data_IF_135381806259
#
_entry.id   IF_135381806259
#
_cell.length_a   1.000
_cell.length_b   1.000
_cell.length_c   1.000
_cell.angle_alpha   90.00
_cell.angle_beta   90.00
_cell.angle_gamma   90.00
#
_symmetry.space_group_name_H-M   'P 1'
#
loop_
_entity.id
_entity.type
_entity.pdbx_description
1 polymer ?
#
# COMPACT_ATOMS: atom_id res chain seq x y z
N UNK A 1 -58.12 -22.03 28.24
CA UNK A 1 -57.85 -22.73 26.94
C UNK A 1 -56.48 -23.17 26.81
N UNK A 2 -56.05 -24.46 27.00
CA UNK A 2 -55.18 -24.58 27.16
C UNK A 2 -53.83 -24.42 25.62
N UNK A 3 -52.80 -24.00 25.58
CA UNK A 3 -52.02 -24.64 24.33
C UNK A 3 -51.26 -25.73 24.56
N UNK A 4 -51.23 -26.92 23.87
CA UNK A 4 -50.87 -27.62 23.84
C UNK A 4 -48.77 -27.37 23.54
N UNK A 5 -48.60 -28.06 24.42
CA UNK A 5 -46.75 -27.62 25.00
C UNK A 5 -45.94 -27.68 23.21
N UNK A 6 -46.61 -28.75 22.98
CA UNK A 6 -46.13 -29.07 21.18
C UNK A 6 -45.87 -28.17 20.42
N UNK A 7 -46.85 -27.15 20.61
CA UNK A 7 -46.74 -25.94 19.67
C UNK A 7 -46.16 -24.97 19.91
N UNK A 8 -45.68 -24.62 21.50
CA UNK A 8 -44.64 -23.90 21.81
C UNK A 8 -43.45 -24.18 21.66
N UNK A 9 -43.03 -25.87 21.46
CA UNK A 9 -41.63 -26.32 21.22
C UNK A 9 -41.81 -25.87 19.50
N UNK A 10 -42.58 -26.06 19.15
CA UNK A 10 -42.82 -25.93 17.47
C UNK A 10 -42.20 -24.52 17.05
N UNK A 11 -42.76 -23.57 17.62
CA UNK A 11 -42.30 -22.32 17.42
C UNK A 11 -40.84 -21.41 18.03
N UNK A 12 -40.34 -22.27 19.59
CA UNK A 12 -39.08 -22.01 19.12
C UNK A 12 -37.99 -22.62 18.62
N UNK A 13 -38.14 -24.14 18.33
CA UNK A 13 -37.26 -24.34 17.15
C UNK A 13 -37.35 -23.91 15.80
N UNK A 14 -38.55 -22.65 15.27
CA UNK A 14 -38.18 -22.76 14.17
C UNK A 14 -37.77 -21.06 14.01
N UNK A 15 -37.85 -19.91 15.39
CA UNK A 15 -37.39 -19.13 15.63
C UNK A 15 -35.81 -19.37 15.75
N UNK A 16 -35.40 -20.17 16.46
CA UNK A 16 -34.03 -20.70 16.29
C UNK A 16 -33.42 -21.20 15.04
N UNK A 17 -33.82 -22.01 14.43
CA UNK A 17 -33.69 -21.84 13.13
C UNK A 17 -33.66 -20.98 12.73
N UNK A 18 -34.26 -20.06 12.52
CA UNK A 18 -34.52 -18.76 11.32
C UNK A 18 -33.01 -17.93 12.50
N UNK A 19 -32.89 -17.96 13.46
CA UNK A 19 -31.96 -17.18 13.94
C UNK A 19 -30.50 -17.91 13.41
N UNK A 20 -30.27 -19.26 13.96
CA UNK A 20 -28.67 -19.66 13.06
C UNK A 20 -28.69 -19.81 11.54
N UNK A 21 -30.13 -19.36 10.89
CA UNK A 21 -29.84 -19.40 9.56
C UNK A 21 -29.25 -18.06 9.48
N UNK A 22 -29.73 -17.12 10.11
CA UNK A 22 -29.38 -15.37 10.11
C UNK A 22 -28.05 -15.40 10.26
N UNK A 23 -27.46 -15.80 11.44
CA UNK A 23 -26.18 -15.36 11.76
C UNK A 23 -25.59 -16.62 10.73
N UNK A 24 -25.49 -17.64 10.18
CA UNK A 24 -24.56 -18.12 9.09
C UNK A 24 -24.51 -17.79 8.30
N UNK A 25 -25.58 -16.91 7.59
CA UNK A 25 -25.31 -15.92 6.49
C UNK A 25 -24.73 -14.61 6.29
N UNK A 26 -24.64 -14.17 7.79
CA UNK A 26 -23.81 -13.21 8.00
C UNK A 26 -22.39 -13.65 7.97
N UNK A 27 -22.02 -14.57 8.53
CA UNK A 27 -20.67 -15.26 8.56
C UNK A 27 -20.22 -15.65 7.70
N UNK A 28 -20.90 -16.14 6.79
CA UNK A 28 -20.86 -16.53 5.16
C UNK A 28 -20.31 -15.22 4.23
N UNK A 29 -21.49 -14.02 4.24
CA UNK A 29 -21.28 -12.83 3.61
C UNK A 29 -20.09 -12.01 3.82
N UNK A 30 -19.34 -12.22 5.49
CA UNK A 30 -18.30 -11.66 5.74
C UNK A 30 -16.66 -11.52 5.08
N UNK A 31 -17.05 -13.53 5.56
CA UNK A 31 -16.18 -14.29 4.86
C UNK A 31 -16.02 -13.63 3.59
N UNK A 32 -16.70 -13.63 2.68
CA UNK A 32 -16.36 -13.40 1.13
C UNK A 32 -16.09 -11.84 0.97
N UNK A 33 -16.86 -10.65 1.65
CA UNK A 33 -16.21 -9.63 1.67
C UNK A 33 -14.84 -9.58 1.96
N UNK A 34 -14.15 -10.44 3.12
CA UNK A 34 -12.81 -10.31 3.16
C UNK A 34 -12.05 -10.61 2.49
N UNK A 35 -12.26 -11.66 1.76
CA UNK A 35 -11.77 -12.14 0.50
C UNK A 35 -11.82 -11.05 -0.42
N UNK A 36 -12.55 -10.54 -0.69
CA UNK A 36 -12.63 -9.28 -1.79
C UNK A 36 -11.96 -8.13 -1.74
N UNK A 37 -11.90 -7.76 -0.50
CA UNK A 37 -10.96 -7.08 -0.08
C UNK A 37 -9.50 -7.26 -0.18
N UNK A 38 -9.43 -8.53 0.41
CA UNK A 38 -7.69 -8.87 0.24
C UNK A 38 -7.10 -9.07 -1.29
N UNK A 39 -8.45 -9.79 -1.86
CA UNK A 39 -7.62 -9.79 -3.64
C UNK A 39 -7.39 -8.05 -4.14
N UNK A 40 -8.31 -7.46 -3.75
CA UNK A 40 -8.29 -5.65 -4.26
C UNK A 40 -7.11 -4.75 -3.70
N UNK A 41 -6.79 -5.54 -2.48
CA UNK A 41 -5.96 -4.91 -1.70
C UNK A 41 -4.72 -5.34 -2.37
N UNK A 42 -4.72 -7.11 -2.50
CA UNK A 42 -3.52 -7.07 -3.26
C UNK A 42 -3.03 -6.70 -4.89
N UNK A 43 -4.29 -6.16 -5.71
CA UNK A 43 -4.11 -5.86 -6.98
C UNK A 43 -3.34 -4.25 -6.52
N UNK A 44 -3.66 -3.43 -5.18
CA UNK A 44 -2.54 -2.36 -5.45
C UNK A 44 -1.55 -2.30 -4.96
N UNK A 45 -1.42 -3.56 -3.75
CA UNK A 45 0.19 -3.37 -3.64
C UNK A 45 1.16 -4.57 -4.44
N UNK A 46 -0.09 -4.88 -5.62
CA UNK A 46 0.80 -5.68 -7.00
C UNK A 46 1.63 -4.38 -7.45
N UNK A 47 0.53 -3.71 -8.12
CA UNK A 47 0.46 -2.70 -8.97
C UNK A 47 2.04 -1.45 -8.35
N UNK A 48 1.76 -1.13 -6.65
CA UNK A 48 2.97 -0.40 -6.67
C UNK A 48 3.99 -1.29 -6.88
N UNK A 49 4.09 -2.39 -6.38
CA UNK A 49 5.32 -3.00 -6.23
C UNK A 49 5.59 -3.14 -7.43
N UNK A 50 5.33 -3.35 -9.00
CA UNK A 50 5.46 -3.57 -10.36
C UNK A 50 5.85 -2.38 -10.82
N UNK A 51 5.53 -0.62 -10.43
CA UNK A 51 5.43 0.56 -10.59
C UNK A 51 7.31 1.16 -10.10
N UNK A 52 7.17 0.10 -8.61
CA UNK A 52 8.34 1.09 -8.06
C UNK A 52 9.75 0.07 -8.61
N UNK A 53 9.57 -1.07 -8.75
CA UNK A 53 10.67 -1.99 -9.50
C UNK A 53 10.80 -1.58 -10.84
N UNK A 54 9.91 -1.11 -11.55
CA UNK A 54 10.27 -0.03 -12.89
C UNK A 54 11.32 1.02 -12.85
N UNK A 55 10.55 1.92 -11.75
CA UNK A 55 11.44 3.39 -11.34
C UNK A 55 12.63 2.96 -10.81
N UNK A 56 12.62 1.78 -10.24
CA UNK A 56 14.26 1.43 -9.64
C UNK A 56 14.81 1.38 -10.23
N UNK A 57 14.46 0.29 -11.45
CA UNK A 57 15.27 -0.26 -12.67
C UNK A 57 15.61 0.54 -14.09
N UNK A 58 14.84 1.49 -14.26
CA UNK A 58 15.16 2.99 -14.40
C UNK A 58 16.12 3.60 -14.32
N UNK A 59 16.51 4.00 -12.76
CA UNK A 59 17.43 4.71 -12.09
C UNK A 59 18.79 4.27 -12.31
N UNK A 60 18.62 2.73 -12.14
CA UNK A 60 19.81 1.73 -12.23
C UNK A 60 20.44 1.52 -13.34
N UNK A 61 19.69 1.44 -14.59
CA UNK A 61 20.00 1.40 -16.02
C UNK A 61 20.72 2.97 -16.98
N UNK A 62 20.12 4.17 -16.42
CA UNK A 62 20.65 5.00 -16.87
C UNK A 62 22.14 5.54 -16.67
N UNK A 63 22.85 4.22 -16.10
CA UNK A 63 24.34 4.79 -15.72
C UNK A 63 24.95 5.11 -16.31
N UNK A 64 24.76 6.29 -17.44
CA UNK A 64 25.92 6.70 -18.39
C UNK A 64 25.86 8.55 -17.65
N UNK A 65 24.99 8.80 -16.93
CA UNK A 65 24.45 10.36 -16.78
C UNK A 65 24.93 10.58 -14.88
N UNK A 66 26.41 11.28 -14.90
CA UNK A 66 26.49 11.40 -13.80
C UNK A 66 25.77 12.66 -13.02
N UNK A 67 24.75 12.17 -12.72
CA UNK A 67 24.14 13.63 -12.20
C UNK A 67 22.87 12.45 -11.09
N UNK A 68 22.48 13.56 -9.80
CA UNK A 68 21.56 13.34 -9.33
C UNK A 68 20.17 13.39 -10.34
N UNK A 69 19.72 11.97 -10.41
CA UNK A 69 18.43 11.44 -11.02
C UNK A 69 17.32 11.32 -10.03
N UNK A 70 16.36 12.15 -10.29
CA UNK A 70 15.00 11.70 -9.44
C UNK A 70 14.51 11.14 -10.48
N UNK A 71 13.48 9.98 -10.43
CA UNK A 71 12.94 9.54 -11.42
C UNK A 71 11.11 9.24 -10.56
N UNK A 72 9.70 9.90 -11.70
CA UNK A 72 8.99 9.65 -10.68
C UNK A 72 8.52 9.16 -11.48
N UNK A 73 6.82 8.34 -10.77
CA UNK A 73 5.79 7.69 -11.73
C UNK A 73 4.59 7.76 -10.72
N UNK A 74 3.66 8.87 -11.21
CA UNK A 74 2.23 8.80 -10.93
C UNK A 74 1.99 7.76 -10.63
N UNK A 75 1.45 6.93 -10.04
CA UNK A 75 0.07 5.55 -9.32
C UNK A 75 -1.30 6.50 -9.40
N UNK A 76 -1.95 5.73 -10.56
CA UNK A 76 -3.59 5.93 -10.28
C UNK A 76 -4.08 4.98 -8.51
N UNK A 77 -3.74 5.42 -7.78
CA UNK A 77 -4.95 4.59 -6.63
C UNK A 77 -6.00 4.57 -6.44
N UNK A 78 -7.21 3.85 -6.67
CA UNK A 78 -8.32 3.86 -6.13
C UNK A 78 -8.89 4.85 -5.05
N UNK A 79 -9.53 5.83 -5.01
CA UNK A 79 -10.25 6.51 -3.70
C UNK A 79 -10.77 5.70 -2.38
N UNK A 80 -11.71 4.78 -2.42
CA UNK A 80 -11.77 3.75 -1.75
C UNK A 80 -11.92 2.16 -2.20
N UNK A 81 -12.03 1.30 -1.37
CA UNK A 81 -12.73 -0.08 -1.37
C UNK A 81 -13.62 -0.26 -1.21
N UNK A 82 -14.80 0.09 -1.82
CA UNK A 82 -15.85 0.03 -1.00
C UNK A 82 -16.61 0.76 0.22
N UNK A 83 -16.17 2.28 -0.34
CA UNK A 83 -16.45 3.25 0.69
C UNK A 83 -15.75 3.11 2.20
N UNK A 84 -14.51 2.24 1.93
CA UNK A 84 -13.40 2.41 3.14
C UNK A 84 -12.04 3.11 2.70
N UNK A 85 -11.64 3.25 3.32
CA UNK A 85 -10.38 3.91 3.75
C UNK A 85 -9.62 2.87 3.82
N UNK A 86 -8.35 2.69 3.33
CA UNK A 86 -7.25 1.55 2.87
C UNK A 86 -5.64 2.50 2.77
N UNK A 87 -4.52 1.97 3.93
CA UNK A 87 -3.53 2.08 3.57
C UNK A 87 -2.18 1.31 3.10
N UNK A 88 -1.35 1.96 2.58
CA UNK A 88 -0.36 1.50 1.66
C UNK A 88 0.88 2.02 2.44
N UNK A 89 1.69 0.60 2.40
CA UNK A 89 3.01 1.05 3.38
C UNK A 89 4.19 0.32 2.08
N UNK A 90 5.03 0.69 2.89
CA UNK A 90 6.40 0.15 2.40
C UNK A 90 7.05 -1.13 3.51
N UNK A 91 7.09 -2.58 3.58
CA UNK A 91 7.50 -2.57 4.98
C UNK A 91 8.60 -3.39 4.47
N UNK A 92 9.97 -3.71 5.35
CA UNK A 92 11.45 -4.03 5.54
C UNK A 92 10.66 -5.85 6.42
N UNK A 93 10.81 -6.79 5.87
CA UNK A 93 10.02 -7.93 6.49
C UNK A 93 11.13 -9.02 6.42
N UNK A 94 12.12 -9.08 7.68
CA UNK A 94 13.06 -10.36 7.55
C UNK A 94 12.61 -11.78 7.69
N UNK A 95 12.97 -12.80 6.83
CA UNK A 95 12.17 -13.94 7.11
C UNK A 95 12.81 -14.58 7.15
N UNK A 96 13.36 -15.64 8.38
CA UNK A 96 13.82 -16.28 8.38
C UNK A 96 14.49 -17.62 8.01
N UNK A 97 15.76 -17.41 7.34
CA UNK A 97 16.85 -17.97 6.63
C UNK A 97 16.76 -17.76 5.03
N UNK A 98 15.98 -16.46 4.74
CA UNK A 98 16.17 -16.32 3.30
C UNK A 98 16.43 -13.97 3.38
N UNK A 99 16.79 -13.88 4.09
CA UNK A 99 17.24 -12.60 4.60
C UNK A 99 16.21 -11.16 4.50
N UNK A 100 16.56 -10.00 4.25
CA UNK A 100 15.64 -9.23 4.23
C UNK A 100 14.67 -8.56 2.82
N UNK A 101 13.48 -9.22 3.60
CA UNK A 101 12.87 -8.89 1.93
C UNK A 101 11.72 -7.18 1.80
N UNK A 102 11.69 -6.92 0.97
CA UNK A 102 10.69 -5.90 0.73
C UNK A 102 9.59 -5.99 0.15
N UNK A 103 8.58 -5.52 0.88
CA UNK A 103 7.10 -6.01 0.33
C UNK A 103 6.45 -4.25 0.74
N UNK A 104 5.52 -4.29 -0.69
CA UNK A 104 4.31 -3.37 -0.50
C UNK A 104 3.40 -4.25 0.78
N UNK A 105 2.83 -3.13 1.32
CA UNK A 105 1.50 -4.27 2.17
C UNK A 105 0.41 -3.29 1.99
N UNK A 106 -0.58 -3.36 1.83
CA UNK A 106 -1.90 -3.01 1.66
C UNK A 106 -3.04 -3.31 2.78
N UNK A 107 -3.81 -2.71 3.69
CA UNK A 107 -4.72 -2.91 4.97
C UNK A 107 -5.87 -2.13 4.89
N UNK A 108 -6.99 -2.44 4.88
CA UNK A 108 -8.23 -1.71 5.36
C UNK A 108 -7.44 -1.05 6.71
N UNK A 109 -7.86 0.39 7.15
CA UNK A 109 -7.97 1.27 8.23
C UNK A 109 -8.67 0.82 9.64
N UNK A 110 -9.83 0.35 8.94
CA UNK A 110 -10.64 -0.82 9.83
C UNK A 110 -10.62 -1.94 10.24
N UNK A 111 -10.25 -2.33 9.51
CA UNK A 111 -9.30 -3.95 9.58
C UNK A 111 -7.98 -4.38 9.14
N UNK A 112 -7.30 -4.17 10.40
CA UNK A 112 -5.84 -4.61 10.26
C UNK A 112 -5.88 -6.12 9.83
N UNK A 113 -6.61 -6.90 10.16
CA UNK A 113 -6.81 -8.01 9.59
C UNK A 113 -7.30 -8.79 8.37
N UNK A 114 -7.56 -7.68 7.39
CA UNK A 114 -7.50 -7.57 6.07
C UNK A 114 -6.55 -7.07 5.56
N UNK A 115 -5.35 -7.46 5.21
CA UNK A 115 -4.47 -6.79 4.46
C UNK A 115 -3.70 -7.96 3.57
N UNK A 116 -3.37 -7.54 2.06
CA UNK A 116 -2.64 -7.90 0.90
C UNK A 116 -0.72 -7.82 0.96
N UNK A 117 -0.48 -8.45 0.64
CA UNK A 117 1.15 -8.25 0.12
C UNK A 117 1.94 -8.25 -0.79
N UNK A 118 2.46 -7.53 -2.02
CA UNK A 118 3.09 -8.04 -2.83
C UNK A 118 4.50 -7.67 -2.94
N UNK A 119 5.55 -8.86 -2.85
CA UNK A 119 6.84 -8.75 -3.06
C UNK A 119 7.47 -7.82 -4.00
N UNK A 120 8.39 -7.18 -3.43
CA UNK A 120 9.48 -6.41 -4.67
C UNK A 120 10.63 -6.87 -4.68
N UNK A 121 10.41 -7.08 -5.95
CA UNK A 121 12.24 -8.26 -6.72
C UNK A 121 13.23 -7.29 -6.40
N UNK A 122 13.71 -6.64 -5.53
CA UNK A 122 14.89 -5.94 -5.79
C UNK A 122 16.01 -6.99 -5.96
N UNK A 123 17.06 -6.49 -6.75
CA UNK A 123 18.13 -7.14 -7.03
C UNK A 123 19.03 -7.05 -5.76
N UNK A 124 19.61 -8.49 -5.32
CA UNK A 124 20.54 -8.75 -4.30
C UNK A 124 22.43 -7.53 -4.74
N UNK A 125 21.87 -6.89 -6.34
CA UNK A 125 23.26 -6.43 -6.48
C UNK A 125 23.87 -5.28 -6.79
N UNK A 126 22.68 -4.29 -6.22
CA UNK A 126 22.01 -3.05 -6.05
C UNK A 126 22.30 -2.51 -4.99
N UNK A 127 22.33 -1.01 -4.58
CA UNK A 127 22.55 -0.60 -3.28
C UNK A 127 21.30 0.15 -3.23
N UNK A 128 20.21 -0.57 -3.05
CA UNK A 128 18.52 -0.37 -3.36
C UNK A 128 18.85 0.28 -1.30
N UNK A 129 17.95 1.28 -1.37
CA UNK A 129 17.24 1.63 -0.04
C UNK A 129 16.01 2.03 -0.34
N UNK A 130 15.37 1.14 0.42
CA UNK A 130 14.10 1.02 0.29
C UNK A 130 13.39 2.24 1.60
N UNK A 131 12.52 3.11 1.32
CA UNK A 131 12.14 3.88 1.93
C UNK A 131 10.70 3.52 2.71
N UNK A 132 11.14 2.77 3.80
CA UNK A 132 9.54 2.18 4.78
C UNK A 132 9.02 2.81 5.70
N UNK A 133 8.14 2.26 6.46
CA UNK A 133 7.67 2.39 7.68
C UNK A 133 8.48 2.65 8.52
N UNK A 134 8.89 3.60 9.07
CA UNK A 134 10.16 3.33 10.05
C UNK A 134 11.46 3.60 9.84
N UNK A 135 11.53 4.06 8.90
CA UNK A 135 12.96 5.16 8.23
C UNK A 135 13.15 5.89 8.97
N UNK A 136 13.94 5.61 9.96
CA UNK A 136 14.09 7.40 11.11
C UNK A 136 15.55 7.21 11.13
N UNK A 137 16.07 7.68 9.33
CA UNK A 137 17.14 8.29 9.38
C UNK A 137 17.20 9.35 10.12
N UNK A 138 18.35 9.76 10.88
CA UNK A 138 18.61 10.93 11.56
C UNK A 138 18.96 12.17 11.27
N UNK A 139 18.35 12.55 9.55
CA UNK A 139 18.80 13.82 9.11
C UNK A 139 17.05 13.89 8.05
N UNK A 140 16.05 13.13 8.14
CA UNK A 140 14.83 13.31 7.12
C UNK A 140 13.92 13.91 8.17
N UNK A 141 13.97 13.92 9.52
CA UNK A 141 12.95 14.54 10.39
C UNK A 141 12.55 16.18 9.73
N UNK A 142 12.72 16.46 8.87
CA UNK A 142 12.34 17.62 7.53
C UNK A 142 12.09 17.04 6.38
N UNK A 143 11.24 17.59 6.14
CA UNK A 143 10.34 17.39 4.87
C UNK A 143 11.55 16.93 3.32
N UNK A 144 11.81 15.79 3.17
CA UNK A 144 12.88 15.62 2.28
C UNK A 144 11.79 15.65 0.76
N UNK A 145 12.48 16.76 0.35
CA UNK A 145 11.72 17.32 -1.25
C UNK A 145 12.32 17.41 -2.46
N UNK A 146 12.46 16.29 -3.19
CA UNK A 146 12.60 16.25 -4.46
C UNK A 146 12.39 16.81 -5.38
N UNK A 147 13.38 17.44 -5.85
CA UNK A 147 13.57 18.44 -7.05
C UNK A 147 12.87 17.45 -8.41
N UNK A 148 11.80 17.64 -9.25
CA UNK A 148 11.29 16.64 -10.33
C UNK A 148 12.23 17.79 -11.51
N UNK A 149 12.94 17.25 -11.92
CA UNK A 149 13.75 18.48 -13.12
C UNK A 149 13.69 18.02 -14.41
N UNK A 150 12.15 18.01 -15.01
CA UNK A 150 11.90 17.72 -16.64
C UNK A 150 10.61 18.43 -16.21
N UNK A 151 10.21 19.38 -17.80
CA UNK A 151 9.26 19.59 -18.17
C UNK A 151 8.31 20.57 -17.47
N UNK A 152 8.00 20.19 -16.24
CA UNK A 152 7.00 20.52 -15.13
C UNK A 152 8.00 20.60 -13.73
N UNK A 153 8.60 21.99 -13.20
CA UNK A 153 8.71 21.78 -11.63
C UNK A 153 7.73 21.43 -10.87
N UNK A 154 8.30 20.19 -10.08
CA UNK A 154 7.58 19.98 -8.95
C UNK A 154 8.78 19.23 -7.72
N UNK A 155 7.73 19.11 -6.38
CA UNK A 155 8.29 18.69 -5.20
C UNK A 155 7.60 17.29 -4.67
N UNK A 156 8.73 16.23 -4.97
CA UNK A 156 8.29 14.94 -4.12
C UNK A 156 8.08 14.77 -2.64
N UNK A 157 7.16 14.61 -1.71
CA UNK A 157 7.58 14.41 -0.50
C UNK A 157 7.33 13.01 -0.68
N UNK A 158 8.10 12.08 0.31
CA UNK A 158 8.45 10.80 0.70
C UNK A 158 7.74 10.32 1.71
N UNK A 159 6.98 9.29 1.63
CA UNK A 159 6.03 8.80 2.66
C UNK A 159 6.53 7.34 2.98
N UNK A 160 6.40 6.73 4.16
CA UNK A 160 6.19 5.65 4.11
C UNK A 160 4.90 4.88 4.24
N UNK A 161 3.80 5.81 4.38
CA UNK A 161 2.53 5.29 4.37
C UNK A 161 1.58 6.10 3.56
N UNK A 162 1.04 5.90 2.54
CA UNK A 162 -0.16 6.26 2.09
C UNK A 162 -1.24 6.28 2.45
N UNK A 163 -2.72 7.10 2.97
CA UNK A 163 -4.15 6.22 2.77
C UNK A 163 -4.99 6.78 1.19
N UNK A 164 -5.70 5.25 1.21
CA UNK A 164 -6.78 5.48 0.63
C UNK A 164 -8.18 6.03 0.43
N UNK A 165 -8.31 7.14 -0.06
CA UNK A 165 -9.89 7.51 0.73
C UNK A 165 -9.32 9.16 0.94
N UNK A 166 -8.06 9.62 0.87
CA UNK A 166 -7.65 11.43 0.65
C UNK A 166 -8.41 12.29 -0.31
N UNK A 167 -9.55 12.52 -0.90
CA UNK A 167 -9.59 12.90 -1.58
C UNK A 167 -8.78 14.96 -1.54
N UNK A 168 -8.33 15.08 -0.30
CA UNK A 168 -8.08 16.60 0.17
C UNK A 168 -6.44 16.65 -0.62
N UNK A 169 -6.44 15.85 -1.72
CA UNK A 169 -5.20 16.48 -2.73
C UNK A 169 -5.37 16.61 -4.31
N UNK A 170 -6.47 17.99 -4.28
CA UNK A 170 -6.98 18.26 -5.24
C UNK A 170 -5.50 18.96 -6.09
N UNK A 171 -4.57 19.31 -6.09
CA UNK A 171 -3.22 19.35 -6.70
C UNK A 171 -2.12 18.01 -6.38
N UNK A 172 -2.30 17.15 -5.68
CA UNK A 172 -1.31 16.25 -5.32
C UNK A 172 -1.76 14.54 -5.61
N UNK A 173 -0.55 14.44 -6.13
CA UNK A 173 -0.65 13.12 -7.19
C UNK A 173 0.22 11.72 -6.10
N UNK A 174 -0.03 10.52 -6.02
CA UNK A 174 0.33 9.44 -5.60
C UNK A 174 1.77 9.24 -6.34
N UNK A 175 2.96 9.14 -6.51
CA UNK A 175 4.07 8.59 -6.81
C UNK A 175 4.51 7.70 -6.37
N UNK A 176 5.37 6.63 -7.24
CA UNK A 176 6.40 6.06 -7.02
C UNK A 176 7.68 6.53 -7.34
N UNK A 177 8.95 7.00 -6.32
CA UNK A 177 10.08 7.67 -6.64
C UNK A 177 11.00 7.02 -6.67
N UNK A 178 12.17 7.30 -7.29
CA UNK A 178 13.35 6.49 -6.73
C UNK A 178 14.55 8.01 -7.73
N UNK A 179 15.59 7.88 -6.29
CA UNK A 179 16.91 8.69 -6.59
C UNK A 179 18.10 8.07 -6.09
N UNK A 180 18.71 8.63 -7.30
CA UNK A 180 20.06 7.64 -7.14
C UNK A 180 20.97 8.86 -6.55
N UNK A 181 21.77 9.07 -5.69
CA UNK A 181 22.77 9.68 -5.05
C UNK A 181 24.01 8.96 -5.37
N UNK A 182 24.98 9.81 -6.17
CA UNK A 182 26.25 9.58 -6.68
C UNK A 182 26.94 9.04 -5.33
N UNK A 183 27.18 8.10 -4.87
CA UNK A 183 28.19 7.81 -4.24
C UNK A 183 29.23 6.45 -4.77
N UNK A 184 30.15 6.04 -4.23
CA UNK A 184 31.08 5.12 -4.95
C UNK A 184 31.28 4.22 -4.12
N UNK A 185 30.50 3.03 -4.21
CA UNK A 185 29.38 2.75 -4.95
C UNK A 185 28.20 3.83 -5.07
N UNK A 186 27.25 3.84 -6.50
CA UNK A 186 26.37 4.90 -6.32
C UNK A 186 25.27 3.92 -5.21
N UNK A 187 24.49 4.78 -4.85
CA UNK A 187 23.23 4.61 -4.09
C UNK A 187 21.76 4.87 -4.67
N UNK A 188 20.63 3.96 -4.73
CA UNK A 188 19.70 4.56 -4.67
C UNK A 188 18.67 4.34 -4.23
N UNK A 189 17.84 5.30 -3.78
CA UNK A 189 17.12 5.41 -2.61
C UNK A 189 15.35 5.61 -3.24
N UNK A 190 15.06 4.54 -2.79
CA UNK A 190 13.36 4.82 -3.75
C UNK A 190 11.48 4.49 -2.57
N UNK A 191 10.99 5.09 -3.09
CA UNK A 191 9.21 4.80 -2.32
C UNK A 191 8.30 5.06 -2.72
N UNK A 192 7.20 5.08 -2.18
CA UNK A 192 6.26 5.60 -2.05
C UNK A 192 6.38 7.24 -1.76
N UNK A 193 4.87 7.64 -2.46
CA UNK A 193 5.23 9.76 -1.78
C UNK A 193 4.00 10.15 -2.25
N UNK A 194 3.79 11.43 -2.56
CA UNK A 194 3.10 12.74 -2.76
C UNK A 194 4.00 13.50 -3.74
N UNK A 195 3.95 13.73 -5.17
CA UNK A 195 3.99 14.68 -5.80
C UNK A 195 2.94 15.97 -6.01
N UNK A 196 3.45 16.87 -5.62
CA UNK A 196 3.09 18.44 -5.62
C UNK A 196 3.36 19.17 -7.10
N UNK A 197 2.51 20.28 -7.79
CA UNK A 197 3.07 20.37 -8.74
C UNK A 197 3.81 22.02 -7.81
N UNK A 198 4.44 22.54 -8.13
CA UNK A 198 5.08 23.42 -7.48
C UNK A 198 4.13 24.72 -8.07
N UNK A 199 3.28 25.38 -7.62
CA UNK A 199 2.72 26.69 -8.16
C UNK A 199 3.95 27.83 -8.16
N UNK A 200 4.15 28.22 -9.34
CA UNK A 200 4.96 29.37 -9.44
C UNK A 200 3.51 30.33 -9.29
#
# INVERSE_FOLDING_TARGET
>A
MEVPLQHVVGTIALIALVAAAGISYQVFASYIEANVYKTQLGQIAESIASNLIEVISLADFGGTVTTNQTLIRTINLPTSLNERAYLVRVVNISEVGTGEKYYVQAELVTRKDIYARALIPVSSNSNIILYTEGFADYNINGTVTFLVREGKGGLVRPFGSLYGGSSNFQDSYFVVWSWKYQTDPPIIYAGIGIWSSGGG
#
